data_IF_923387684576
#
_entry.id   IF_923387684576
#
_cell.length_a   1.000
_cell.length_b   1.000
_cell.length_c   1.000
_cell.angle_alpha   90.00
_cell.angle_beta   90.00
_cell.angle_gamma   90.00
#
_symmetry.space_group_name_H-M   'P 1'
#
loop_
_entity.id
_entity.type
_entity.pdbx_description
1 polymer ?
#
# COMPACT_ATOMS: atom_id res chain seq x y z
N UNK A 1 11.73 3.44 -5.04
CA UNK A 1 11.22 2.93 -3.90
C UNK A 1 11.78 2.04 -2.82
N UNK A 2 12.56 3.10 -1.97
CA UNK A 2 13.56 1.92 -1.04
C UNK A 2 12.89 1.59 0.49
N UNK A 3 12.91 0.86 0.62
CA UNK A 3 12.88 0.21 1.37
C UNK A 3 13.81 -0.16 2.81
N UNK A 4 13.56 0.06 4.08
CA UNK A 4 14.92 0.23 5.33
C UNK A 4 14.18 -0.70 6.25
N UNK A 5 15.13 -1.94 5.87
CA UNK A 5 14.69 -2.69 6.74
C UNK A 5 15.48 -2.78 8.06
N UNK A 6 14.90 -2.01 9.09
CA UNK A 6 15.99 -1.75 10.22
C UNK A 6 16.05 -2.91 11.19
N UNK A 7 16.96 -3.47 11.55
CA UNK A 7 16.73 -4.98 12.36
C UNK A 7 18.03 -5.33 12.28
N UNK A 8 18.91 -5.42 13.20
CA UNK A 8 20.42 -5.66 13.66
C UNK A 8 20.41 -6.43 14.74
N UNK A 9 20.55 -7.94 14.42
CA UNK A 9 20.58 -8.77 15.69
C UNK A 9 21.77 -9.29 15.80
N UNK A 10 22.73 -9.05 16.29
CA UNK A 10 24.43 -10.51 16.11
C UNK A 10 24.20 -11.60 16.80
N UNK A 11 24.30 -12.28 16.12
CA UNK A 11 24.30 -14.08 16.47
C UNK A 11 25.59 -14.31 16.53
N UNK A 12 25.55 -14.69 17.34
CA UNK A 12 27.28 -15.30 18.38
C UNK A 12 27.15 -16.39 18.69
N UNK A 13 28.27 -17.20 18.09
CA UNK A 13 28.16 -18.72 17.85
C UNK A 13 27.25 -20.14 17.91
N UNK A 14 26.37 -20.41 16.91
CA UNK A 14 25.66 -21.50 16.57
C UNK A 14 27.01 -22.04 15.31
N UNK A 15 26.55 -23.43 15.06
CA UNK A 15 27.65 -24.09 14.30
C UNK A 15 26.71 -24.17 12.49
N UNK A 16 27.45 -23.45 12.14
CA UNK A 16 26.96 -22.22 10.59
C UNK A 16 26.64 -23.14 9.50
N UNK A 17 26.30 -24.41 9.42
CA UNK A 17 26.21 -25.02 8.20
C UNK A 17 25.25 -25.33 7.38
N UNK A 18 23.73 -25.06 7.71
CA UNK A 18 22.43 -25.33 7.48
C UNK A 18 21.11 -24.03 7.47
N UNK A 19 22.04 -22.93 7.71
CA UNK A 19 20.79 -22.08 7.85
C UNK A 19 19.74 -21.40 7.33
N UNK A 20 18.40 -21.64 6.58
CA UNK A 20 17.99 -21.41 5.97
C UNK A 20 17.19 -20.33 6.51
N UNK A 21 16.52 -19.33 5.07
CA UNK A 21 15.37 -18.10 5.67
C UNK A 21 14.63 -18.54 4.43
N UNK A 22 13.33 -18.53 5.68
CA UNK A 22 11.99 -18.51 5.08
C UNK A 22 11.12 -17.06 4.39
N UNK A 23 9.95 -16.79 3.92
CA UNK A 23 9.50 -15.58 3.72
C UNK A 23 7.76 -16.04 3.49
N UNK A 24 6.90 -15.74 4.83
CA UNK A 24 5.88 -16.40 4.84
C UNK A 24 4.93 -14.90 4.58
N UNK A 25 4.02 -14.87 3.90
CA UNK A 25 2.65 -14.01 4.35
C UNK A 25 1.81 -14.51 5.79
N UNK A 26 1.56 -13.76 6.69
CA UNK A 26 0.98 -14.43 7.46
C UNK A 26 -0.38 -14.38 7.35
N UNK A 27 -0.83 -13.22 6.92
CA UNK A 27 -2.87 -13.18 7.06
C UNK A 27 -3.48 -14.46 6.03
N UNK A 28 -2.50 -14.64 4.79
CA UNK A 28 -2.72 -15.82 3.90
C UNK A 28 -1.98 -17.52 4.29
N UNK A 29 -1.19 -17.31 5.63
CA UNK A 29 -0.65 -18.82 5.87
C UNK A 29 -0.16 -19.16 4.77
N UNK A 30 0.37 -18.12 3.90
CA UNK A 30 1.22 -18.98 2.77
C UNK A 30 2.55 -18.27 2.82
N UNK A 31 3.39 -20.12 2.46
CA UNK A 31 4.93 -19.80 2.56
C UNK A 31 4.93 -19.64 1.34
N UNK A 32 5.98 -18.34 1.24
CA UNK A 32 6.34 -17.36 -0.24
C UNK A 32 7.74 -17.94 -0.80
N UNK A 33 8.52 -18.24 -0.04
CA UNK A 33 10.10 -18.54 -0.54
C UNK A 33 10.55 -19.56 0.78
N UNK A 34 11.53 -20.49 0.50
CA UNK A 34 12.42 -21.03 1.15
C UNK A 34 13.91 -21.25 0.51
N UNK A 35 14.66 -20.39 1.48
CA UNK A 35 16.07 -19.84 0.70
C UNK A 35 15.99 -19.13 -0.57
N UNK A 36 16.34 -19.52 -1.75
CA UNK A 36 16.64 -18.98 -2.86
C UNK A 36 15.37 -19.58 -3.60
N UNK A 37 14.63 -20.28 -2.96
CA UNK A 37 13.14 -21.01 -4.27
C UNK A 37 12.22 -20.04 -3.62
N UNK A 38 11.27 -19.69 -4.58
CA UNK A 38 10.03 -19.26 -4.75
C UNK A 38 9.32 -20.49 -4.41
N UNK A 39 8.15 -20.92 -3.50
CA UNK A 39 7.17 -21.84 -3.42
C UNK A 39 5.78 -21.40 -3.80
N UNK A 40 5.64 -20.17 -3.66
CA UNK A 40 4.02 -19.91 -4.06
C UNK A 40 4.04 -19.21 -5.45
N UNK A 41 2.92 -19.57 -6.20
CA UNK A 41 2.39 -19.30 -7.55
C UNK A 41 2.50 -17.50 -7.85
N UNK A 42 3.27 -16.68 -7.59
CA UNK A 42 3.26 -15.65 -7.70
C UNK A 42 4.19 -14.82 -8.67
N UNK A 43 3.75 -15.44 -9.57
CA UNK A 43 5.41 -14.95 -10.77
C UNK A 43 6.05 -12.91 -10.54
N UNK A 44 5.27 -12.69 -9.37
CA UNK A 44 5.83 -11.05 -8.97
C UNK A 44 7.01 -11.06 -7.91
N UNK A 45 7.00 -12.27 -7.44
CA UNK A 45 8.02 -12.65 -6.41
C UNK A 45 9.46 -12.83 -7.00
N UNK A 46 10.66 -12.63 -5.90
CA UNK A 46 11.90 -12.77 -6.11
C UNK A 46 12.42 -12.51 -4.89
N UNK A 47 13.65 -13.03 -4.91
CA UNK A 47 14.60 -13.15 -3.77
C UNK A 47 16.16 -13.02 -3.93
N UNK A 48 16.23 -12.21 -3.54
CA UNK A 48 18.01 -11.97 -2.75
C UNK A 48 18.73 -11.78 -1.97
N UNK A 49 20.26 -11.97 -1.87
CA UNK A 49 20.75 -12.37 -0.99
C UNK A 49 22.38 -11.50 -0.98
N UNK A 50 22.64 -10.76 0.31
CA UNK A 50 23.74 -10.57 0.40
C UNK A 50 24.64 -11.10 1.10
N UNK A 51 25.62 -11.51 0.57
CA UNK A 51 26.85 -12.51 1.54
C UNK A 51 26.52 -13.40 2.59
N UNK A 52 25.69 -13.87 2.55
CA UNK A 52 24.69 -14.40 3.39
C UNK A 52 24.26 -14.04 5.10
N UNK A 53 24.42 -12.41 4.61
CA UNK A 53 23.96 -11.63 6.39
C UNK A 53 22.37 -11.12 5.91
N UNK A 54 22.32 -11.01 4.69
CA UNK A 54 20.91 -10.24 4.38
C UNK A 54 19.72 -10.65 3.42
N UNK A 55 18.71 -11.08 3.86
CA UNK A 55 17.97 -11.19 2.86
C UNK A 55 16.77 -10.51 2.01
N UNK A 56 16.14 -10.54 1.32
CA UNK A 56 15.34 -9.56 0.64
C UNK A 56 14.33 -9.94 -0.48
N UNK A 57 13.04 -10.04 0.02
CA UNK A 57 11.88 -10.35 -0.82
C UNK A 57 11.89 -9.38 -1.51
N UNK A 58 11.27 -9.42 -3.08
CA UNK A 58 10.85 -8.62 -3.85
C UNK A 58 9.80 -9.08 -4.10
N UNK A 59 8.65 -7.94 -4.58
CA UNK A 59 7.37 -7.98 -4.89
C UNK A 59 7.38 -6.71 -5.91
N UNK A 60 7.06 -7.48 -7.69
CA UNK A 60 7.54 -5.99 -8.51
C UNK A 60 5.82 -6.19 -9.29
N UNK A 61 5.67 -5.03 -9.25
CA UNK A 61 4.08 -4.83 -9.29
C UNK A 61 3.41 -4.95 -8.23
N UNK A 62 3.10 -4.80 -7.24
CA UNK A 62 2.63 -4.79 -6.16
C UNK A 62 1.39 -4.07 -6.36
N UNK A 63 0.27 -4.90 -5.98
CA UNK A 63 -1.09 -4.95 -6.15
C UNK A 63 -1.75 -4.83 -4.42
N UNK A 64 -3.00 -4.43 -4.39
CA UNK A 64 -3.63 -3.75 -3.52
C UNK A 64 -3.94 -5.34 -2.30
N UNK A 65 -4.12 -6.22 -3.43
CA UNK A 65 -4.05 -7.29 -2.62
C UNK A 65 -2.21 -7.95 -1.96
N UNK A 66 -1.96 -7.68 -2.14
CA UNK A 66 -0.32 -7.81 -1.45
C UNK A 66 -0.33 -7.16 0.06
N UNK A 67 -1.26 -6.61 0.13
CA UNK A 67 -1.24 -5.57 1.83
C UNK A 67 -1.05 -6.69 2.68
N UNK A 68 -0.31 -6.51 3.64
CA UNK A 68 -0.33 -7.35 4.80
C UNK A 68 0.74 -7.81 5.47
N UNK A 69 0.78 -8.41 6.34
CA UNK A 69 2.18 -9.03 7.54
C UNK A 69 2.61 -10.06 7.03
N UNK A 70 4.22 -9.85 6.46
CA UNK A 70 5.31 -10.63 6.23
C UNK A 70 6.16 -10.84 7.07
N UNK A 71 6.48 -12.31 7.45
CA UNK A 71 7.50 -12.94 8.24
C UNK A 71 8.62 -13.13 7.59
N UNK A 72 9.67 -12.89 8.02
CA UNK A 72 11.34 -13.32 7.51
C UNK A 72 11.50 -14.61 8.98
N UNK A 73 11.64 -15.84 8.64
CA UNK A 73 11.74 -16.44 9.86
C UNK A 73 13.12 -17.66 9.04
N UNK A 74 14.05 -17.85 10.17
CA UNK A 74 15.17 -18.21 10.23
C UNK A 74 15.15 -20.13 10.87
N UNK A 75 15.42 -20.65 10.56
CA UNK A 75 15.41 -22.43 10.66
C UNK A 75 16.59 -22.50 12.04
N UNK A 76 16.71 -21.57 13.21
CA UNK A 76 17.70 -21.86 13.79
C UNK A 76 16.99 -22.78 15.60
N UNK A 77 17.47 -23.18 16.28
CA UNK A 77 17.14 -23.58 17.46
C UNK A 77 17.40 -22.40 18.54
N UNK A 78 16.63 -22.27 19.38
CA UNK A 78 15.47 -21.30 19.07
C UNK A 78 15.10 -20.84 17.56
N UNK A 79 14.00 -21.09 16.80
CA UNK A 79 13.79 -20.79 16.13
C UNK A 79 13.74 -18.79 16.34
N UNK A 80 13.93 -17.94 15.04
CA UNK A 80 14.33 -16.89 15.33
C UNK A 80 13.28 -15.99 13.83
N UNK A 81 12.55 -15.28 14.03
CA UNK A 81 11.55 -14.45 13.08
C UNK A 81 12.17 -13.12 13.29
N UNK A 82 10.92 -12.19 12.10
CA UNK A 82 10.95 -10.97 12.49
C UNK A 82 9.55 -10.50 11.43
N UNK A 83 8.77 -9.51 11.87
CA UNK A 83 7.59 -9.45 10.97
C UNK A 83 7.93 -8.09 10.69
N UNK A 84 6.76 -7.95 9.56
CA UNK A 84 6.69 -6.43 8.56
C UNK A 84 5.59 -6.37 7.79
N UNK A 85 4.99 -4.82 8.30
CA UNK A 85 3.95 -4.54 7.21
C UNK A 85 4.11 -4.33 5.80
N UNK A 86 3.69 -4.13 5.25
CA UNK A 86 3.26 -3.97 3.44
C UNK A 86 1.82 -3.30 3.14
N UNK A 87 2.16 -2.19 3.23
CA UNK A 87 1.67 -0.94 3.27
C UNK A 87 1.24 -0.94 1.57
N UNK A 88 0.20 -0.65 0.60
CA UNK A 88 0.22 -0.75 -0.54
C UNK A 88 -0.98 0.86 -0.32
N UNK A 89 -0.64 1.76 -1.42
CA UNK A 89 -1.56 3.08 -1.33
C UNK A 89 -1.74 2.96 -2.75
N UNK A 90 -2.78 3.34 -3.40
CA UNK A 90 -3.27 3.96 -4.38
C UNK A 90 -3.50 5.37 -5.01
N UNK A 91 -2.90 5.83 -5.86
CA UNK A 91 -3.65 7.23 -6.42
C UNK A 91 -4.97 7.43 -6.21
N UNK A 92 -4.96 8.74 -6.20
CA UNK A 92 -6.39 9.10 -6.50
C UNK A 92 -6.83 8.99 -8.04
N UNK A 93 -7.84 8.75 -7.90
CA UNK A 93 -8.37 8.74 -9.94
C UNK A 93 -9.52 9.25 -9.51
N UNK A 94 -10.31 10.22 -10.28
CA UNK A 94 -11.84 10.93 -10.62
C UNK A 94 -12.58 9.86 -11.37
N UNK A 95 -13.52 9.73 -11.05
CA UNK A 95 -14.64 8.62 -11.62
C UNK A 95 -15.38 9.61 -11.94
N UNK A 96 -14.99 10.09 -13.85
CA UNK A 96 -16.05 10.63 -14.76
C UNK A 96 -16.84 10.34 -14.69
N UNK A 97 -17.83 8.85 -14.70
CA UNK A 97 -18.98 8.54 -15.04
C UNK A 97 -19.87 8.93 -13.62
N UNK A 98 -19.82 9.34 -12.68
CA UNK A 98 -19.99 9.66 -11.71
C UNK A 98 -19.48 10.81 -11.20
N UNK A 99 -19.32 11.46 -11.44
CA UNK A 99 -19.04 13.13 -11.46
C UNK A 99 -19.46 13.71 -12.34
N UNK A 100 -20.01 15.38 -11.88
CA UNK A 100 -20.72 16.37 -12.48
C UNK A 100 -19.40 16.78 -14.07
N UNK A 101 -20.24 16.20 -15.15
CA UNK A 101 -19.60 16.73 -16.54
C UNK A 101 -18.18 18.38 -15.97
N UNK A 102 -17.39 17.83 -17.07
CA UNK A 102 -16.33 18.61 -17.21
C UNK A 102 -16.70 20.35 -17.52
N UNK A 103 -18.00 20.41 -18.39
CA UNK A 103 -18.75 21.53 -18.49
C UNK A 103 -20.29 21.49 -18.06
N UNK A 104 -20.55 22.56 -17.76
CA UNK A 104 -22.42 22.42 -17.14
C UNK A 104 -23.00 23.69 -17.61
N UNK A 105 -24.26 24.33 -18.23
CA UNK A 105 -24.30 25.39 -18.63
C UNK A 105 -25.81 25.41 -17.35
N UNK A 106 -25.91 26.75 -16.97
CA UNK A 106 -27.06 27.04 -15.88
C UNK A 106 -27.96 28.19 -15.96
N UNK A 107 -29.07 28.03 -16.45
CA UNK A 107 -29.56 29.68 -15.96
C UNK A 107 -29.28 30.39 -15.06
N UNK A 108 -29.16 31.91 -14.92
CA UNK A 108 -28.61 32.88 -13.87
C UNK A 108 -30.20 32.82 -12.87
N UNK A 109 -29.74 32.90 -11.70
CA UNK A 109 -30.49 32.62 -10.29
C UNK A 109 -30.92 31.14 -10.10
N UNK A 110 -30.45 30.01 -11.37
CA UNK A 110 -30.67 28.90 -10.73
C UNK A 110 -29.78 28.09 -9.67
N UNK A 111 -29.99 27.37 -9.05
CA UNK A 111 -29.07 26.33 -7.90
C UNK A 111 -28.40 25.43 -9.09
N UNK A 112 -26.96 24.70 -8.86
CA UNK A 112 -26.16 24.20 -9.36
C UNK A 112 -25.28 23.22 -8.11
N UNK A 113 -25.36 21.98 -8.23
CA UNK A 113 -24.70 21.12 -7.29
C UNK A 113 -23.40 20.68 -8.10
N UNK A 114 -22.32 20.91 -7.86
CA UNK A 114 -21.19 20.34 -8.46
C UNK A 114 -20.39 18.58 -7.73
N UNK A 115 -20.98 17.66 -8.36
CA UNK A 115 -20.55 16.30 -7.79
C UNK A 115 -18.50 16.19 -8.38
N UNK A 116 -17.78 15.36 -7.08
CA UNK A 116 -16.45 15.00 -7.77
C UNK A 116 -16.32 13.93 -6.63
N UNK A 117 -16.28 12.91 -7.72
CA UNK A 117 -16.09 11.41 -6.85
C UNK A 117 -14.39 11.19 -7.40
N UNK A 118 -13.70 10.53 -6.46
CA UNK A 118 -12.52 9.84 -6.57
C UNK A 118 -12.43 8.63 -5.72
N UNK A 119 -11.36 7.51 -6.49
CA UNK A 119 -11.09 6.42 -6.06
C UNK A 119 -9.72 6.65 -5.29
N UNK A 120 -9.19 5.69 -4.32
CA UNK A 120 -7.72 5.80 -3.89
C UNK A 120 -7.82 5.44 -3.09
N UNK A 121 -6.76 5.12 -2.49
CA UNK A 121 -6.31 4.84 -1.08
C UNK A 121 -4.83 5.10 -0.34
N UNK A 122 -4.84 5.93 0.67
CA UNK A 122 -6.43 6.07 1.47
C UNK A 122 -7.09 7.22 0.54
N UNK A 123 -7.99 6.71 1.53
CA UNK A 123 -9.67 7.94 0.83
C UNK A 123 -9.44 8.87 0.56
N UNK A 124 -9.68 9.41 -0.81
CA UNK A 124 -8.67 10.55 -1.47
C UNK A 124 -10.40 11.50 -0.82
N UNK A 125 -9.45 12.86 -0.43
CA UNK A 125 -9.88 13.84 0.23
C UNK A 125 -10.43 15.37 -1.10
N UNK A 126 -11.61 15.10 -1.48
CA UNK A 126 -12.56 16.48 -2.31
C UNK A 126 -12.12 17.81 -1.81
N UNK A 127 -11.84 18.35 -2.87
CA UNK A 127 -11.96 20.11 -2.18
C UNK A 127 -11.97 20.93 -3.11
N UNK A 128 -13.35 21.82 -3.41
CA UNK A 128 -13.67 23.29 -4.64
C UNK A 128 -12.42 23.92 -4.53
N UNK A 129 -11.68 24.63 -5.66
CA UNK A 129 -11.64 25.78 -5.56
C UNK A 129 -11.63 26.41 -7.28
N UNK A 130 -11.96 27.83 -7.06
CA UNK A 130 -11.97 28.70 -8.47
C UNK A 130 -10.96 28.92 -9.06
N UNK A 131 -10.48 28.35 -10.01
CA UNK A 131 -9.00 28.94 -10.84
C UNK A 131 -8.90 30.28 -10.64
N UNK A 132 -9.17 31.52 -10.66
CA UNK A 132 -8.96 32.70 -10.46
C UNK A 132 -9.45 33.11 -8.55
N UNK A 133 -8.66 31.69 -7.96
CA UNK A 133 -9.18 31.98 -6.55
C UNK A 133 -9.92 32.96 -5.63
N UNK A 134 -11.12 33.06 -6.46
CA UNK A 134 -12.01 33.68 -5.63
C UNK A 134 -12.68 32.98 -4.58
N UNK A 135 -13.52 33.04 -3.64
CA UNK A 135 -14.15 32.37 -2.81
C UNK A 135 -15.26 31.86 -3.63
N UNK A 136 -16.30 30.46 -3.08
CA UNK A 136 -16.95 30.09 -3.35
C UNK A 136 -18.26 30.15 -2.87
N UNK A 137 -19.26 30.93 -3.38
CA UNK A 137 -20.53 31.80 -2.51
C UNK A 137 -21.53 30.63 -2.74
N UNK A 138 -21.33 29.60 -1.51
CA UNK A 138 -22.34 28.76 -1.26
C UNK A 138 -24.03 29.22 -1.18
N UNK A 139 -24.79 28.91 -1.98
CA UNK A 139 -26.44 29.36 -0.95
C UNK A 139 -26.74 28.69 0.20
N UNK A 140 -26.61 29.43 1.28
CA UNK A 140 -26.81 28.53 2.63
C UNK A 140 -28.74 28.29 2.71
N UNK A 141 -28.73 26.76 2.24
CA UNK A 141 -29.81 26.09 2.51
C UNK A 141 -29.26 24.69 2.82
N UNK A 142 -29.17 24.43 3.79
CA UNK A 142 -28.77 22.81 5.00
C UNK A 142 -27.57 22.70 4.56
N UNK A 143 -26.84 22.76 5.88
CA UNK A 143 -25.93 21.89 6.46
C UNK A 143 -25.95 20.64 6.55
N UNK A 144 -25.78 19.67 5.73
CA UNK A 144 -25.11 18.44 5.71
C UNK A 144 -23.17 18.43 6.20
N UNK A 145 -22.99 18.41 7.32
CA UNK A 145 -21.84 17.70 7.96
C UNK A 145 -20.71 17.32 7.06
N UNK A 146 -19.90 18.00 6.43
CA UNK A 146 -18.73 18.03 6.21
C UNK A 146 -17.74 17.25 7.37
N UNK A 147 -18.00 16.14 7.62
CA UNK A 147 -16.98 15.17 8.27
C UNK A 147 -15.72 14.86 8.03
N UNK A 148 -14.40 15.80 7.84
CA UNK A 148 -12.96 15.47 8.22
C UNK A 148 -12.36 14.01 8.79
#
# INVERSE_FOLDING_TARGET
MRVFLQGSKRIKNIIFFDVKVAWIHIDRQMILTIHRHVIARINRLSVSHDNQKTWRLHVNQVQQEDRGYYMCQVNTNPMINQVGYLQVVVPPNIMDDTSTPSAVAVRENQDISLTCRAEGFPEPRIRWKREDQQPIILSRNNKSESRH
#
